data_IF_168503896821
#
_entry.id   IF_168503896821
#
_cell.length_a   1.000
_cell.length_b   1.000
_cell.length_c   1.000
_cell.angle_alpha   90.00
_cell.angle_beta   90.00
_cell.angle_gamma   90.00
#
_symmetry.space_group_name_H-M   'P 1'
#
loop_
_entity.id
_entity.type
_entity.pdbx_description
1 polymer ?
#
# COMPACT_ATOMS: atom_id res chain seq x y z
N UNK A 1 1.65 17.14 -33.30
CA UNK A 1 1.56 15.88 -31.75
C UNK A 1 -0.29 16.28 -31.76
N UNK A 2 -0.30 15.24 -31.40
CA UNK A 2 -2.11 14.89 -30.93
C UNK A 2 -2.50 15.75 -29.60
N UNK A 3 -3.09 16.88 -29.67
CA UNK A 3 -3.16 17.78 -28.82
C UNK A 3 -4.53 17.17 -28.16
N UNK A 4 -5.11 16.66 -28.66
CA UNK A 4 -6.86 15.87 -28.64
C UNK A 4 -6.58 14.06 -28.66
N UNK A 5 -6.83 13.08 -28.38
CA UNK A 5 -7.28 12.01 -28.85
C UNK A 5 -8.94 11.49 -27.73
N UNK A 6 -9.88 11.40 -28.35
CA UNK A 6 -11.30 11.04 -27.97
C UNK A 6 -11.10 9.68 -26.30
N UNK A 7 -12.16 9.51 -25.66
CA UNK A 7 -12.36 8.65 -25.31
C UNK A 7 -13.60 8.29 -25.97
N UNK A 8 -13.52 6.80 -26.90
CA UNK A 8 -15.02 6.19 -27.75
C UNK A 8 -15.59 5.33 -27.14
N UNK A 9 -15.09 4.38 -25.90
CA UNK A 9 -15.83 3.26 -25.27
C UNK A 9 -14.95 3.10 -24.27
N UNK A 10 -15.49 3.15 -23.08
CA UNK A 10 -15.55 2.61 -21.44
C UNK A 10 -16.29 1.38 -20.83
N UNK A 11 -15.53 0.41 -20.66
CA UNK A 11 -16.16 -0.92 -20.05
C UNK A 11 -15.32 -1.28 -19.05
N UNK A 12 -16.54 -2.03 -18.06
CA UNK A 12 -16.23 -2.89 -16.77
C UNK A 12 -16.74 -3.67 -17.03
N UNK A 13 -15.90 -4.82 -16.12
CA UNK A 13 -16.10 -6.10 -15.72
C UNK A 13 -16.24 -6.68 -13.99
N UNK A 14 -16.70 -7.22 -13.77
CA UNK A 14 -16.20 -8.34 -12.65
C UNK A 14 -15.24 -9.25 -12.91
N UNK A 15 -14.15 -9.08 -12.17
CA UNK A 15 -12.77 -9.90 -11.74
C UNK A 15 -12.66 -10.50 -10.50
N UNK A 16 -11.54 -11.59 -10.49
CA UNK A 16 -11.28 -11.78 -9.22
C UNK A 16 -10.11 -11.10 -8.58
N UNK A 17 -10.18 -10.92 -7.31
CA UNK A 17 -8.49 -10.63 -6.18
C UNK A 17 -8.04 -11.99 -6.32
N UNK A 18 -7.00 -11.43 -5.39
CA UNK A 18 -5.93 -12.79 -5.06
C UNK A 18 -6.35 -13.36 -3.86
N UNK A 19 -7.41 -13.22 -3.27
CA UNK A 19 -8.41 -13.97 -2.24
C UNK A 19 -9.72 -14.54 -2.70
N UNK A 20 -9.87 -14.06 -3.98
CA UNK A 20 -10.99 -14.97 -4.97
C UNK A 20 -12.30 -14.41 -4.37
N UNK A 21 -12.61 -13.23 -4.38
CA UNK A 21 -13.44 -11.73 -4.08
C UNK A 21 -13.60 -11.17 -5.37
N UNK A 22 -14.68 -10.41 -5.37
CA UNK A 22 -15.22 -10.04 -7.03
C UNK A 22 -13.93 -8.23 -6.56
N UNK A 23 -13.63 -8.27 -7.68
CA UNK A 23 -13.19 -6.75 -7.92
C UNK A 23 -13.75 -6.28 -9.12
N UNK A 24 -13.75 -4.86 -9.48
CA UNK A 24 -13.52 -4.00 -10.87
C UNK A 24 -12.11 -4.14 -11.70
N UNK A 25 -12.49 -4.35 -13.33
CA UNK A 25 -11.62 -4.22 -14.02
C UNK A 25 -12.25 -3.25 -15.05
N UNK A 26 -11.90 -2.13 -15.60
CA UNK A 26 -12.12 -1.45 -16.82
C UNK A 26 -11.19 -1.12 -17.78
N UNK A 27 -11.66 -1.31 -19.22
CA UNK A 27 -11.00 -0.53 -19.88
C UNK A 27 -11.56 0.48 -20.35
N UNK A 28 -10.36 1.30 -20.78
CA UNK A 28 -11.13 2.56 -21.69
C UNK A 28 -10.29 2.28 -22.69
N UNK A 29 -10.97 2.58 -24.52
CA UNK A 29 -10.26 2.48 -25.55
C UNK A 29 -11.13 4.04 -26.34
N UNK A 30 -9.71 4.51 -27.07
CA UNK A 30 -10.12 6.18 -27.69
C UNK A 30 -10.68 5.57 -28.74
N UNK A 31 -10.55 6.45 -29.80
CA UNK A 31 -11.28 6.68 -31.27
C UNK A 31 -10.64 5.97 -32.41
N UNK A 32 -9.09 5.76 -32.33
CA UNK A 32 -7.85 5.06 -32.48
C UNK A 32 -8.50 3.85 -32.42
N UNK A 33 -8.57 3.36 -31.31
CA UNK A 33 -8.32 2.15 -31.36
C UNK A 33 -7.31 1.27 -30.03
N UNK A 34 -6.81 2.34 -29.69
CA UNK A 34 -5.73 2.24 -28.53
C UNK A 34 -6.51 2.20 -26.89
N UNK A 35 -6.18 1.24 -26.09
CA UNK A 35 -6.94 0.62 -25.26
C UNK A 35 -5.74 0.74 -23.90
N UNK A 36 -6.31 0.78 -22.47
CA UNK A 36 -5.98 1.50 -21.04
C UNK A 36 -6.78 0.03 -20.75
N UNK A 37 -6.01 -0.69 -19.74
CA UNK A 37 -6.82 -1.69 -18.75
C UNK A 37 -6.15 -1.82 -17.19
N UNK A 38 -7.32 -1.30 -16.42
CA UNK A 38 -6.89 -1.33 -15.17
C UNK A 38 -7.44 -2.36 -14.04
N UNK A 39 -7.29 -2.78 -13.02
CA UNK A 39 -7.77 -3.22 -11.91
C UNK A 39 -7.63 -3.00 -10.80
N UNK A 40 -8.99 -2.80 -9.74
CA UNK A 40 -8.63 -1.89 -8.83
C UNK A 40 -8.34 -3.07 -7.42
N UNK A 41 -7.48 -2.98 -6.70
CA UNK A 41 -7.26 -3.45 -5.40
C UNK A 41 -8.63 -3.64 -4.32
N UNK A 42 -8.68 -4.38 -3.26
CA UNK A 42 -9.45 -4.47 -2.39
C UNK A 42 -8.73 -4.58 -1.05
N UNK A 43 -9.01 -4.02 0.32
CA UNK A 43 -8.82 -3.73 1.73
C UNK A 43 -9.56 -5.57 2.22
N UNK A 44 -8.82 -5.83 3.29
CA UNK A 44 -9.62 -6.79 3.97
C UNK A 44 -9.74 -5.79 5.42
N UNK A 45 -9.43 -4.44 6.29
CA UNK A 45 -9.10 -4.36 7.16
C UNK A 45 -9.15 -2.77 6.46
N UNK A 46 -10.35 -1.79 6.50
CA UNK A 46 -10.34 -0.03 5.90
C UNK A 46 -10.82 0.48 7.84
N UNK A 47 -9.69 1.45 6.98
CA UNK A 47 -9.97 2.57 7.88
C UNK A 47 -11.53 3.18 7.96
N UNK A 48 -12.10 3.84 8.74
CA UNK A 48 -13.44 4.44 8.76
C UNK A 48 -13.41 5.73 8.02
N UNK A 49 -12.22 6.46 7.23
CA UNK A 49 -12.34 7.54 6.60
C UNK A 49 -12.36 7.27 5.05
N UNK A 50 -12.07 5.97 4.77
CA UNK A 50 -11.50 5.40 3.43
C UNK A 50 -12.78 6.16 2.50
N UNK A 51 -12.00 6.33 1.16
CA UNK A 51 -13.60 6.12 -0.04
C UNK A 51 -14.17 4.69 0.01
N UNK A 52 -15.53 5.07 -0.82
CA UNK A 52 -16.35 3.36 -0.27
C UNK A 52 -15.82 2.93 -1.33
N UNK A 53 -15.41 1.61 -1.32
CA UNK A 53 -15.35 0.56 -2.23
C UNK A 53 -16.94 -0.21 -2.06
N UNK A 54 -17.93 0.20 -3.47
CA UNK A 54 -19.08 -0.14 -3.68
C UNK A 54 -19.49 -1.75 -3.52
N UNK A 55 -20.22 -2.24 -2.84
CA UNK A 55 -20.45 -3.85 -2.58
C UNK A 55 -21.92 -3.99 -3.32
N UNK A 56 -22.05 -5.06 -3.56
CA UNK A 56 -23.80 -5.04 -3.98
C UNK A 56 -24.21 -5.74 -2.55
N UNK A 57 -23.91 -6.74 -2.22
CA UNK A 57 -24.57 -6.43 -0.32
C UNK A 57 -25.84 -8.03 -0.80
N UNK A 58 -25.79 -8.27 -2.10
CA UNK A 58 -26.78 -9.50 -2.55
C UNK A 58 -25.91 -11.03 -1.79
N UNK A 59 -26.37 -11.70 -0.56
CA UNK A 59 -26.06 -12.53 -0.26
C UNK A 59 -25.86 -13.86 -1.01
N UNK A 60 -26.85 -13.84 -2.05
CA UNK A 60 -26.55 -15.30 -3.02
C UNK A 60 -25.85 -14.98 -3.95
N UNK A 61 -25.32 -13.83 -4.30
CA UNK A 61 -23.66 -13.40 -5.01
C UNK A 61 -22.36 -13.21 -4.21
N UNK A 62 -21.31 -14.09 -3.88
CA UNK A 62 -20.03 -14.41 -3.55
C UNK A 62 -20.14 -13.51 -1.92
N UNK A 63 -21.40 -14.21 -1.25
CA UNK A 63 -21.65 -14.01 0.00
C UNK A 63 -21.85 -12.31 0.56
N UNK A 64 -22.25 -11.24 -1.22
CA UNK A 64 -22.66 -10.12 -0.55
C UNK A 64 -21.18 -9.26 -0.90
N UNK A 65 -20.43 -9.92 -1.59
CA UNK A 65 -19.22 -9.21 -1.89
C UNK A 65 -19.29 -8.71 -3.62
N UNK A 66 -20.36 -8.93 -4.34
CA UNK A 66 -20.24 -8.74 -5.92
C UNK A 66 -20.21 -6.96 -5.44
N UNK A 67 -19.47 -6.87 -7.10
CA UNK A 67 -19.47 -5.66 -7.64
C UNK A 67 -20.28 -4.76 -8.76
N UNK A 68 -21.38 -5.75 -9.12
CA UNK A 68 -22.24 -5.62 -10.50
C UNK A 68 -22.80 -4.32 -10.14
N UNK A 69 -22.91 -3.21 -9.22
CA UNK A 69 -23.46 -2.19 -9.16
C UNK A 69 -22.18 -1.20 -9.76
N UNK A 70 -21.04 -1.64 -9.29
CA UNK A 70 -19.94 -0.44 -9.65
C UNK A 70 -19.87 -1.00 -11.10
N UNK A 71 -19.54 -2.16 -11.52
CA UNK A 71 -19.55 -2.09 -12.69
C UNK A 71 -20.63 -1.38 -13.49
N UNK A 72 -21.64 -1.75 -13.41
CA UNK A 72 -22.96 -0.56 -13.78
C UNK A 72 -22.62 0.40 -13.66
N UNK A 73 -22.18 1.01 -12.59
CA UNK A 73 -22.05 2.73 -12.68
C UNK A 73 -20.92 3.22 -13.50
N UNK A 74 -20.12 2.24 -13.71
CA UNK A 74 -19.00 2.51 -15.14
C UNK A 74 -19.81 2.49 -16.31
N UNK A 75 -20.41 1.26 -16.33
CA UNK A 75 -20.97 1.35 -17.95
C UNK A 75 -21.91 1.93 -18.51
N UNK A 76 -22.76 2.29 -17.50
CA UNK A 76 -23.93 3.26 -17.91
C UNK A 76 -24.09 4.50 -17.46
N UNK A 77 -23.62 5.02 -15.97
CA UNK A 77 -23.05 6.00 -16.01
C UNK A 77 -21.80 7.08 -16.32
N UNK A 78 -21.01 6.13 -16.09
CA UNK A 78 -19.42 6.88 -16.54
C UNK A 78 -19.00 7.07 -17.40
N UNK A 79 -19.14 5.72 -18.37
CA UNK A 79 -18.98 5.74 -20.04
C UNK A 79 -19.57 6.61 -20.52
N UNK A 80 -21.17 7.24 -20.62
CA UNK A 80 -22.11 8.23 -21.05
C UNK A 80 -21.51 9.72 -21.04
N UNK A 81 -20.56 9.77 -19.48
CA UNK A 81 -20.25 11.02 -19.29
C UNK A 81 -18.90 11.63 -19.55
N UNK A 82 -17.89 10.65 -20.17
CA UNK A 82 -16.78 10.77 -20.42
C UNK A 82 -16.74 10.78 -21.92
N UNK A 83 -17.58 9.92 -22.14
CA UNK A 83 -17.77 9.77 -23.67
C UNK A 83 -17.33 11.32 -24.98
N UNK A 84 -16.38 11.27 -25.64
CA UNK A 84 -15.39 12.18 -26.42
C UNK A 84 -14.82 13.00 -25.43
N UNK A 85 -14.61 12.29 -24.32
CA UNK A 85 -13.46 13.45 -23.50
C UNK A 85 -11.94 13.62 -24.08
N UNK A 86 -11.04 14.37 -24.22
CA UNK A 86 -9.68 14.01 -24.19
C UNK A 86 -9.20 13.13 -23.14
N UNK A 87 -8.23 11.84 -23.37
CA UNK A 87 -8.11 11.26 -23.16
C UNK A 87 -6.61 11.19 -22.15
N UNK A 88 -5.83 12.81 -22.65
CA UNK A 88 -4.58 13.46 -21.88
C UNK A 88 -5.02 14.24 -20.90
N UNK A 89 -6.28 14.59 -20.73
CA UNK A 89 -6.55 15.66 -19.87
C UNK A 89 -6.67 14.69 -18.31
N UNK A 90 -6.03 14.36 -17.94
CA UNK A 90 -6.51 13.30 -16.64
C UNK A 90 -7.25 14.00 -15.23
N UNK A 91 -7.02 15.43 -15.04
CA UNK A 91 -7.26 16.13 -14.19
C UNK A 91 -8.39 16.67 -14.25
N UNK A 92 -9.04 17.07 -15.25
CA UNK A 92 -10.36 17.35 -15.74
C UNK A 92 -11.67 16.10 -15.82
N UNK A 93 -10.67 14.72 -15.89
CA UNK A 93 -11.33 13.35 -16.09
C UNK A 93 -11.85 12.94 -14.72
N UNK A 94 -10.33 13.13 -14.21
CA UNK A 94 -10.77 12.77 -12.43
C UNK A 94 -11.57 13.51 -11.80
N UNK A 95 -11.77 15.13 -12.05
CA UNK A 95 -12.75 16.39 -11.25
C UNK A 95 -14.36 15.46 -12.20
N UNK A 96 -14.20 15.68 -13.49
CA UNK A 96 -15.51 15.02 -13.74
C UNK A 96 -16.21 13.86 -12.68
N UNK A 97 -15.79 12.55 -12.80
CA UNK A 97 -15.53 11.98 -11.90
C UNK A 97 -15.74 12.05 -10.38
N UNK A 98 -15.21 12.96 -9.92
CA UNK A 98 -16.11 13.37 -8.16
C UNK A 98 -16.99 14.08 -8.84
N UNK A 99 -17.34 15.14 -9.73
CA UNK A 99 -18.64 15.89 -9.77
C UNK A 99 -19.62 15.04 -10.05
N UNK A 100 -19.77 13.73 -10.74
CA UNK A 100 -20.89 12.48 -10.72
C UNK A 100 -20.96 12.26 -9.58
N UNK A 101 -20.15 11.28 -8.45
CA UNK A 101 -20.23 11.23 -7.65
C UNK A 101 -20.93 11.96 -6.68
N UNK A 102 -20.80 12.85 -6.56
CA UNK A 102 -21.19 14.08 -5.84
C UNK A 102 -21.49 13.81 -4.41
N UNK A 103 -20.38 12.58 -3.53
CA UNK A 103 -20.26 12.27 -2.54
C UNK A 103 -18.94 12.99 -2.15
N UNK A 104 -18.45 13.07 -0.89
CA UNK A 104 -17.43 13.03 -0.33
C UNK A 104 -16.62 11.62 -0.36
N UNK A 105 -16.79 10.64 -0.34
CA UNK A 105 -16.35 9.42 0.09
C UNK A 105 -16.77 8.32 -1.62
N UNK A 106 -17.08 9.03 -2.58
CA UNK A 106 -17.54 8.32 -3.59
C UNK A 106 -18.49 7.46 -3.18
N UNK A 107 -19.43 7.24 -2.23
CA UNK A 107 -20.61 6.21 -2.15
C UNK A 107 -21.54 6.01 -3.17
N UNK A 108 -21.20 6.86 -4.23
CA UNK A 108 -22.41 6.77 -4.74
C UNK A 108 -22.33 5.98 -5.91
N UNK A 109 -20.78 6.44 -6.71
CA UNK A 109 -20.69 5.31 -7.60
C UNK A 109 -19.57 4.33 -7.35
N UNK A 110 -18.98 4.78 -6.29
CA UNK A 110 -17.53 3.85 -5.76
C UNK A 110 -16.34 3.94 -6.22
N UNK A 111 -15.39 4.18 -5.15
CA UNK A 111 -14.16 4.26 -5.29
C UNK A 111 -13.90 3.40 -6.10
N UNK A 112 -14.03 2.05 -6.26
CA UNK A 112 -13.39 1.19 -7.13
C UNK A 112 -13.74 1.37 -8.51
N UNK A 113 -15.41 1.91 -8.35
CA UNK A 113 -15.41 2.55 -10.41
C UNK A 113 -14.72 3.55 -10.88
N UNK A 114 -14.56 4.77 -10.17
CA UNK A 114 -13.99 5.91 -10.28
C UNK A 114 -12.37 5.63 -10.72
N UNK A 115 -12.07 4.65 -9.11
CA UNK A 115 -10.43 4.55 -9.29
C UNK A 115 -10.28 3.78 -10.87
N UNK A 116 -11.06 2.77 -11.24
CA UNK A 116 -10.91 1.90 -12.63
C UNK A 116 -10.62 2.27 -13.52
N UNK A 117 -11.23 3.41 -13.72
CA UNK A 117 -11.47 4.73 -14.97
C UNK A 117 -10.55 5.40 -14.54
N UNK A 118 -10.05 5.40 -13.64
CA UNK A 118 -8.92 7.10 -13.56
C UNK A 118 -7.93 6.26 -14.15
N UNK A 119 -7.23 5.05 -14.07
CA UNK A 119 -5.97 4.28 -14.32
C UNK A 119 -6.35 3.65 -15.52
N UNK A 120 -7.24 3.50 -16.14
CA UNK A 120 -7.52 3.04 -17.38
C UNK A 120 -7.37 4.24 -18.40
N UNK A 121 -7.81 5.57 -18.16
CA UNK A 121 -7.76 6.24 -18.87
C UNK A 121 -6.05 6.46 -18.82
N UNK A 122 -5.28 6.95 -17.70
CA UNK A 122 -3.88 7.11 -17.39
C UNK A 122 -3.22 6.05 -18.51
N UNK A 123 -3.32 4.84 -18.50
CA UNK A 123 -3.01 3.88 -18.86
C UNK A 123 -2.97 3.86 -20.60
N UNK A 124 -4.45 4.47 -21.14
CA UNK A 124 -5.13 4.63 -22.66
C UNK A 124 -4.05 5.75 -22.87
N UNK A 125 -3.81 6.98 -22.41
CA UNK A 125 -3.30 7.89 -22.65
C UNK A 125 -1.67 7.58 -22.77
N UNK A 126 -1.10 6.69 -21.99
CA UNK A 126 0.44 6.36 -21.73
C UNK A 126 0.51 5.44 -23.55
N UNK A 127 -0.11 4.48 -23.27
CA UNK A 127 -0.28 3.87 -24.46
C UNK A 127 0.01 4.38 -26.19
N UNK A 128 -1.36 5.43 -26.10
CA UNK A 128 -1.44 6.20 -27.27
C UNK A 128 -0.16 7.26 -28.01
N UNK A 129 0.61 7.47 -26.85
CA UNK A 129 1.62 8.08 -26.97
C UNK A 129 2.86 6.69 -27.20
N UNK A 130 2.64 5.50 -26.84
CA UNK A 130 3.71 4.33 -26.75
C UNK A 130 5.11 4.74 -25.53
N UNK A 131 4.72 5.25 -24.56
CA UNK A 131 4.91 5.69 -23.10
C UNK A 131 4.91 4.53 -22.12
N UNK A 132 5.74 4.46 -21.48
CA UNK A 132 5.65 3.46 -20.49
C UNK A 132 5.17 4.53 -19.20
N UNK A 133 3.42 3.86 -18.70
CA UNK A 133 2.92 4.74 -17.88
C UNK A 133 3.79 5.85 -16.57
N UNK A 134 5.04 4.55 -16.01
CA UNK A 134 5.43 5.51 -14.99
C UNK A 134 6.24 6.72 -15.69
N UNK A 135 6.74 6.87 -17.08
CA UNK A 135 6.94 7.97 -17.80
C UNK A 135 5.95 9.02 -18.17
N UNK A 136 4.74 8.43 -18.24
CA UNK A 136 3.71 9.50 -18.89
C UNK A 136 3.59 10.59 -17.59
N UNK A 137 3.10 9.64 -16.56
CA UNK A 137 2.86 10.23 -15.39
C UNK A 137 3.86 10.95 -14.51
N UNK A 138 5.37 10.67 -14.77
CA UNK A 138 6.40 11.38 -13.66
C UNK A 138 7.23 12.07 -14.21
N UNK A 139 7.08 11.81 -16.09
CA UNK A 139 7.61 13.07 -17.25
C UNK A 139 9.23 12.96 -16.64
N UNK A 140 10.10 13.57 -17.54
CA UNK A 140 11.33 13.16 -17.44
C UNK A 140 12.52 12.90 -16.14
N UNK A 141 11.99 13.17 -14.98
CA UNK A 141 12.45 12.96 -13.90
C UNK A 141 11.98 11.95 -13.19
N UNK A 142 11.50 11.19 -13.46
CA UNK A 142 10.85 9.46 -12.91
C UNK A 142 11.49 8.37 -13.21
N UNK A 143 13.18 8.15 -12.46
CA UNK A 143 14.11 7.93 -12.49
C UNK A 143 14.41 6.79 -11.23
N UNK A 144 13.48 7.03 -10.12
CA UNK A 144 13.84 6.49 -8.22
C UNK A 144 13.16 5.37 -8.61
N UNK A 145 14.09 4.04 -8.70
CA UNK A 145 12.97 2.75 -7.61
C UNK A 145 12.74 3.07 -6.54
N UNK A 146 11.89 2.26 -5.98
CA UNK A 146 11.59 2.79 -4.87
C UNK A 146 12.19 1.05 -3.71
N UNK A 147 12.21 1.85 -2.57
CA UNK A 147 13.27 0.77 -1.60
C UNK A 147 11.51 -0.22 -1.22
N UNK A 148 11.87 -1.45 -1.15
CA UNK A 148 10.68 -2.51 -0.81
C UNK A 148 10.51 -2.46 0.38
N UNK A 149 9.66 -2.24 1.14
CA UNK A 149 9.19 -2.88 2.59
C UNK A 149 8.58 -4.42 2.48
N UNK A 150 9.32 -5.52 2.36
CA UNK A 150 8.78 -6.63 2.31
C UNK A 150 7.89 -7.65 3.15
N UNK A 151 6.40 -7.45 3.11
CA UNK A 151 6.43 -8.33 4.77
C UNK A 151 6.67 -10.10 4.40
N UNK A 152 7.34 -10.46 5.35
CA UNK A 152 8.00 -11.95 5.13
C UNK A 152 7.02 -12.68 6.47
N UNK A 153 6.70 -12.10 7.02
CA UNK A 153 5.79 -12.86 8.41
C UNK A 153 4.70 -11.31 8.73
N UNK A 154 3.57 -12.65 8.75
CA UNK A 154 2.61 -12.45 9.27
C UNK A 154 1.91 -12.55 10.64
N UNK A 155 1.02 -11.17 11.32
CA UNK A 155 0.60 -11.53 12.21
C UNK A 155 -1.06 -10.88 12.31
N UNK A 156 -1.49 -10.68 13.38
CA UNK A 156 -2.41 -10.03 13.84
C UNK A 156 -4.08 -10.47 12.90
N UNK A 157 -5.17 -9.96 12.68
CA UNK A 157 -5.44 -10.07 11.60
C UNK A 157 -5.72 -10.43 10.01
N UNK A 158 -4.24 -10.29 10.06
CA UNK A 158 -3.53 -11.03 8.39
C UNK A 158 -3.04 -12.64 8.37
N UNK A 159 -3.29 -13.41 10.22
CA UNK A 159 -2.56 -14.68 10.30
C UNK A 159 -3.33 -14.93 11.56
N UNK A 160 -3.80 -16.28 11.27
CA UNK A 160 -4.62 -16.88 12.28
C UNK A 160 -3.63 -17.83 13.10
N UNK A 161 -2.69 -16.76 13.46
CA UNK A 161 -1.55 -17.10 14.91
C UNK A 161 -1.65 -16.54 16.00
N UNK A 162 -0.78 -17.02 16.60
CA UNK A 162 -0.32 -16.17 18.21
C UNK A 162 0.10 -14.62 18.29
N UNK A 163 0.59 -14.04 17.48
CA UNK A 163 1.49 -12.87 16.89
C UNK A 163 0.70 -11.91 16.75
N UNK A 164 0.35 -10.50 17.47
CA UNK A 164 -0.40 -9.58 17.82
C UNK A 164 0.20 -8.62 16.69
N UNK A 165 0.93 -8.17 16.47
CA UNK A 165 1.95 -7.03 15.00
C UNK A 165 1.53 -7.83 13.63
N UNK A 166 0.77 -6.81 12.97
CA UNK A 166 0.07 -7.21 11.94
C UNK A 166 0.91 -7.88 10.82
N UNK A 167 2.97 -7.12 10.52
CA UNK A 167 3.00 -7.26 9.44
C UNK A 167 4.58 -7.05 10.19
N UNK A 168 5.60 -7.86 9.76
CA UNK A 168 7.08 -8.14 9.80
C UNK A 168 7.88 -7.70 8.79
N UNK A 169 8.67 -6.97 8.22
CA UNK A 169 9.15 -6.24 6.94
C UNK A 169 10.46 -6.03 6.64
N UNK A 170 11.08 -6.57 5.73
CA UNK A 170 12.38 -6.43 5.89
C UNK A 170 12.61 -5.54 4.67
N UNK A 171 13.43 -4.34 4.54
CA UNK A 171 13.87 -3.47 3.47
C UNK A 171 15.55 -3.39 3.46
N UNK A 172 15.76 -4.00 2.25
CA UNK A 172 17.12 -3.70 1.66
C UNK A 172 17.64 -2.63 1.62
N UNK A 173 18.24 -1.33 1.97
CA UNK A 173 18.65 -0.24 2.25
C UNK A 173 20.09 -0.28 1.19
N UNK A 174 20.55 -1.18 1.62
CA UNK A 174 22.49 -1.82 1.54
C UNK A 174 22.08 -1.97 0.17
N UNK A 175 21.32 -2.70 -0.79
CA UNK A 175 21.52 -2.93 -2.25
C UNK A 175 22.09 -1.39 -2.64
N UNK A 176 22.71 -1.57 -3.75
CA UNK A 176 22.95 -0.67 -4.88
C UNK A 176 21.84 -0.54 -6.29
N UNK A 177 21.03 -1.70 -6.27
CA UNK A 177 20.60 -1.64 -7.08
C UNK A 177 19.07 -2.25 -6.98
N UNK A 178 17.58 -1.93 -7.79
CA UNK A 178 16.59 -2.55 -7.09
C UNK A 178 16.41 -4.34 -7.58
N UNK A 179 17.24 -4.83 -8.68
CA UNK A 179 17.61 -5.98 -8.91
C UNK A 179 18.33 -6.77 -7.73
N UNK A 180 19.37 -6.10 -7.22
CA UNK A 180 20.20 -6.83 -6.21
C UNK A 180 18.79 -6.92 -4.75
N UNK A 181 18.29 -5.44 -4.84
CA UNK A 181 17.47 -6.02 -3.75
C UNK A 181 16.39 -7.19 -3.78
N UNK A 182 16.30 -7.27 -4.81
CA UNK A 182 14.90 -8.32 -5.04
C UNK A 182 15.61 -9.14 -4.54
N UNK A 183 17.03 -9.34 -5.13
CA UNK A 183 17.77 -10.51 -5.00
C UNK A 183 17.93 -11.11 -3.41
N UNK A 184 18.51 -10.30 -2.82
CA UNK A 184 18.72 -10.43 -1.94
C UNK A 184 17.44 -10.89 -0.82
N UNK A 185 16.44 -10.11 -0.86
CA UNK A 185 15.19 -10.33 -0.65
C UNK A 185 14.54 -11.58 -0.04
N UNK A 186 14.91 -12.15 -1.71
CA UNK A 186 14.38 -13.62 -1.96
C UNK A 186 15.40 -14.56 -1.50
N UNK A 187 16.44 -14.32 -1.36
CA UNK A 187 17.45 -15.23 -0.43
C UNK A 187 17.22 -15.06 1.28
N UNK A 188 16.80 -13.99 1.92
CA UNK A 188 16.69 -14.05 3.27
C UNK A 188 14.96 -14.58 2.92
N UNK A 189 14.36 -14.33 2.55
CA UNK A 189 12.74 -15.13 3.01
C UNK A 189 12.83 -16.78 2.70
N UNK A 190 13.89 -17.36 1.57
CA UNK A 190 13.83 -18.88 1.35
C UNK A 190 15.03 -19.02 2.63
N UNK A 191 15.49 -18.17 3.31
CA UNK A 191 16.38 -18.72 4.30
C UNK A 191 15.33 -18.75 5.56
N UNK A 192 14.26 -17.85 5.76
CA UNK A 192 13.48 -17.32 7.21
C UNK A 192 12.49 -19.07 6.84
N UNK A 193 12.31 -19.11 6.07
CA UNK A 193 11.56 -20.65 5.52
C UNK A 193 12.48 -21.66 6.49
N UNK A 194 14.04 -21.68 5.88
CA UNK A 194 14.44 -22.38 6.48
C UNK A 194 14.87 -22.80 8.25
N UNK A 195 15.19 -21.39 8.19
CA UNK A 195 14.85 -21.38 10.33
C UNK A 195 13.53 -22.03 10.68
N UNK A 196 12.50 -21.05 10.03
CA UNK A 196 11.02 -22.14 10.86
C UNK A 196 11.14 -23.02 10.41
N UNK A 197 11.41 -23.84 9.47
CA UNK A 197 10.89 -25.39 9.61
C UNK A 197 12.08 -26.45 10.16
N UNK A 198 13.21 -25.76 10.95
CA UNK A 198 14.48 -26.11 11.90
C UNK A 198 13.74 -26.21 13.18
N UNK A 199 13.20 -25.41 13.44
CA UNK A 199 12.23 -24.95 14.55
C UNK A 199 10.62 -25.73 14.66
N UNK A 200 10.47 -26.58 13.60
CA UNK A 200 9.08 -27.44 13.18
C UNK A 200 8.00 -26.69 13.38
N UNK A 201 8.32 -25.36 12.89
CA UNK A 201 7.29 -24.27 12.83
C UNK A 201 6.57 -24.38 11.55
N UNK A 202 5.19 -24.02 11.39
CA UNK A 202 4.75 -23.80 10.23
C UNK A 202 5.15 -22.98 9.09
N UNK A 203 5.55 -22.74 7.97
CA UNK A 203 5.31 -22.30 6.79
C UNK A 203 4.86 -21.65 5.37
N UNK A 204 3.48 -22.11 6.03
CA UNK A 204 2.32 -21.42 5.07
C UNK A 204 2.26 -19.83 5.33
N UNK A 205 1.78 -19.50 4.19
CA UNK A 205 1.73 -18.10 4.19
C UNK A 205 0.19 -17.25 3.99
N UNK A 206 0.39 -15.80 4.10
CA UNK A 206 -0.77 -15.58 4.68
C UNK A 206 -1.34 -14.62 3.03
N UNK A 207 -1.99 -14.04 3.03
CA UNK A 207 -2.49 -12.79 2.00
C UNK A 207 -1.98 -12.39 1.18
N UNK A 208 -0.38 -11.95 2.05
CA UNK A 208 0.61 -11.25 1.13
C UNK A 208 1.49 -11.53 1.03
N UNK A 209 1.51 -13.32 1.46
CA UNK A 209 2.79 -13.90 1.14
C UNK A 209 3.77 -13.99 1.93
N UNK A 210 4.22 -13.23 3.34
CA UNK A 210 4.42 -13.21 4.47
C UNK A 210 3.97 -15.04 5.18
N UNK A 211 5.12 -15.33 6.00
CA UNK A 211 5.42 -16.85 6.64
C UNK A 211 3.87 -16.22 7.55
N UNK A 212 2.94 -17.46 8.52
CA UNK A 212 2.27 -17.67 9.29
C UNK A 212 2.37 -18.32 10.69
N UNK A 213 3.78 -18.51 11.50
CA UNK A 213 3.95 -19.17 12.19
C UNK A 213 3.15 -19.11 13.63
N UNK A 214 3.03 -20.00 14.49
CA UNK A 214 2.41 -19.83 16.03
C UNK A 214 4.06 -19.51 16.57
N UNK A 215 3.84 -18.29 17.38
CA UNK A 215 5.48 -17.79 18.12
C UNK A 215 4.72 -17.22 19.35
N UNK A 216 5.96 -17.36 20.40
CA UNK A 216 5.49 -17.07 21.70
C UNK A 216 5.54 -15.97 22.22
N UNK A 217 5.80 -14.69 21.30
CA UNK A 217 5.90 -13.73 21.03
C UNK A 217 6.20 -12.15 19.80
N UNK A 218 5.83 -11.14 19.63
CA UNK A 218 6.10 -10.55 18.77
C UNK A 218 7.73 -10.25 18.68
N UNK A 219 8.26 -10.17 19.52
CA UNK A 219 10.18 -10.20 19.78
C UNK A 219 10.18 -11.27 19.04
N UNK A 220 9.55 -12.69 19.57
CA UNK A 220 10.20 -14.30 18.77
C UNK A 220 10.48 -13.95 17.39
N UNK A 221 9.19 -13.45 16.61
CA UNK A 221 9.23 -13.07 15.35
C UNK A 221 10.58 -12.07 14.42
N UNK A 222 10.81 -11.53 15.11
CA UNK A 222 11.52 -10.19 15.40
C UNK A 222 13.16 -10.45 15.34
N UNK A 223 13.04 -11.84 15.98
CA UNK A 223 14.86 -13.04 16.50
C UNK A 223 14.88 -13.61 15.19
N UNK A 224 13.75 -14.17 14.35
CA UNK A 224 13.68 -14.87 13.38
C UNK A 224 13.93 -14.80 12.09
N UNK A 225 13.95 -13.23 12.37
CA UNK A 225 14.28 -12.63 10.98
C UNK A 225 15.28 -12.31 10.83
N UNK A 226 15.82 -11.27 12.02
CA UNK A 226 17.34 -10.91 12.41
C UNK A 226 18.31 -12.08 12.11
N UNK A 227 18.34 -13.80 12.63
CA UNK A 227 18.37 -14.76 12.52
C UNK A 227 18.90 -15.37 11.18
N UNK A 228 17.84 -15.17 9.88
CA UNK A 228 17.67 -14.98 8.51
C UNK A 228 18.18 -14.37 7.76
N UNK A 229 17.92 -13.04 8.17
CA UNK A 229 18.97 -11.77 7.69
C UNK A 229 20.32 -12.43 7.74
N UNK A 230 21.06 -12.75 9.30
CA UNK A 230 22.14 -13.41 8.98
C UNK A 230 22.98 -14.30 8.40
N UNK A 231 21.99 -15.46 7.97
CA UNK A 231 22.32 -16.97 7.92
C UNK A 231 22.07 -16.67 6.30
N UNK A 232 21.79 -15.84 6.12
CA UNK A 232 21.83 -15.36 4.58
C UNK A 232 23.01 -14.52 4.01
N UNK A 233 24.18 -14.14 4.90
CA UNK A 233 24.72 -13.85 4.49
C UNK A 233 25.17 -11.85 4.97
N UNK A 234 23.84 -11.09 5.03
CA UNK A 234 23.65 -9.91 4.92
C UNK A 234 23.62 -9.44 6.72
N UNK A 235 24.31 -8.45 6.64
CA UNK A 235 24.30 -7.34 7.82
C UNK A 235 22.94 -6.84 8.50
N UNK A 236 22.40 -7.25 9.11
CA UNK A 236 21.21 -6.66 9.65
C UNK A 236 21.80 -5.19 10.65
N UNK A 237 20.53 -4.13 10.29
CA UNK A 237 20.85 -2.96 10.46
C UNK A 237 21.60 -1.94 9.58
N UNK A 238 22.70 -2.59 8.62
CA UNK A 238 23.59 -1.82 7.50
C UNK A 238 23.12 -2.07 6.32
N UNK A 239 22.69 -3.90 5.97
CA UNK A 239 22.19 -4.03 4.70
C UNK A 239 21.07 -4.19 4.46
N UNK A 240 20.14 -4.37 5.73
CA UNK A 240 19.08 -4.70 5.81
C UNK A 240 18.40 -4.64 6.98
N UNK A 241 17.14 -3.63 7.23
CA UNK A 241 16.69 -2.90 8.09
C UNK A 241 15.28 -3.34 8.34
N UNK A 242 14.47 -3.40 9.47
CA UNK A 242 13.39 -3.50 9.93
C UNK A 242 12.09 -2.61 9.67
N UNK A 243 10.59 -3.16 9.45
CA UNK A 243 9.88 -2.56 9.51
C UNK A 243 8.34 -3.08 10.03
N UNK A 244 7.70 -2.13 10.87
CA UNK A 244 6.42 -2.74 11.44
C UNK A 244 5.23 -2.25 10.86
N UNK A 245 4.23 -3.04 10.61
CA UNK A 245 2.68 -2.37 10.88
C UNK A 245 2.45 -3.28 12.08
N UNK A 246 2.16 -2.33 12.78
CA UNK A 246 0.99 -2.86 13.82
C UNK A 246 -0.67 -2.50 14.01
N UNK A 247 -0.88 -1.75 13.30
CA UNK A 247 -2.09 -1.93 12.63
C UNK A 247 -3.50 -1.69 14.39
N UNK A 248 -2.66 -1.10 15.13
CA UNK A 248 -3.00 -0.43 16.46
C UNK A 248 -4.63 -0.34 16.42
N UNK A 249 -5.05 0.34 15.41
CA UNK A 249 -6.63 0.61 15.19
C UNK A 249 -7.48 -0.26 16.09
N UNK A 250 -7.48 -1.84 15.28
CA UNK A 250 -7.55 -2.99 15.93
C UNK A 250 -7.52 -3.20 16.90
N UNK A 251 -6.27 -2.97 17.76
CA UNK A 251 -6.15 -3.41 19.24
C UNK A 251 -6.85 -2.64 20.19
N UNK A 252 -7.37 -0.97 19.91
CA UNK A 252 -7.64 -0.18 19.87
C UNK A 252 -9.13 -0.74 20.30
N UNK A 253 -9.65 -0.91 19.04
CA UNK A 253 -11.60 -1.34 19.17
C UNK A 253 -11.49 -2.80 20.00
N UNK A 254 -10.06 -3.70 20.21
CA UNK A 254 -10.74 -4.88 20.83
C UNK A 254 -11.04 -4.71 22.34
N UNK A 255 -9.97 -3.31 22.70
CA UNK A 255 -10.42 -2.90 24.00
C UNK A 255 -11.47 -2.34 24.20
N UNK A 256 -12.17 -1.72 23.49
CA UNK A 256 -13.60 -1.02 23.73
C UNK A 256 -14.35 -2.13 23.74
N UNK A 257 -14.22 -3.35 23.26
CA UNK A 257 -15.16 -4.79 23.40
C UNK A 257 -15.09 -5.03 24.66
N UNK A 258 -14.42 -5.58 25.48
CA UNK A 258 -13.57 -5.64 26.43
C UNK A 258 -13.79 -4.37 27.42
N UNK A 259 -14.62 -3.59 27.21
CA UNK A 259 -14.89 -2.40 28.41
C UNK A 259 -13.46 -1.96 28.54
N UNK A 260 -11.95 -1.85 28.06
CA UNK A 260 -11.06 -1.14 28.42
C UNK A 260 -10.79 0.05 27.99
N UNK A 261 -11.29 0.81 27.06
CA UNK A 261 -11.18 2.52 26.63
C UNK A 261 -10.49 3.24 26.94
N UNK A 262 -9.19 3.10 25.55
CA UNK A 262 -8.13 3.95 25.21
C UNK A 262 -7.23 3.70 25.94
N UNK A 263 -7.29 2.02 26.19
CA UNK A 263 -6.19 0.93 25.95
C UNK A 263 -5.67 -0.17 24.31
N UNK A 264 -4.86 -0.36 24.40
CA UNK A 264 -4.67 -1.18 22.96
C UNK A 264 -4.60 -2.96 23.86
N UNK A 265 -5.44 -3.44 23.27
CA UNK A 265 -5.75 -5.30 23.61
C UNK A 265 -4.94 -6.00 22.53
N UNK A 266 -3.92 -6.76 22.85
CA UNK A 266 -3.41 -7.68 22.48
C UNK A 266 -3.95 -8.75 22.77
N UNK A 267 -5.19 -9.17 22.08
CA UNK A 267 -6.02 -10.16 21.54
C UNK A 267 -5.46 -11.67 21.98
N UNK A 268 -3.85 -11.74 21.34
CA UNK A 268 -3.60 -13.00 21.11
C UNK A 268 -2.82 -13.55 22.23
N UNK A 269 -2.10 -12.41 23.19
CA UNK A 269 -1.82 -13.04 24.52
C UNK A 269 -2.67 -12.08 25.71
N UNK A 270 -3.70 -12.07 25.48
CA UNK A 270 -4.90 -11.13 26.76
C UNK A 270 -4.06 -9.93 27.16
N UNK A 271 -3.13 -8.94 26.66
CA UNK A 271 -2.70 -8.56 27.23
C UNK A 271 -3.65 -6.81 26.70
N UNK A 272 -3.50 -5.74 27.82
CA UNK A 272 -3.53 -4.84 27.54
C UNK A 272 -2.50 -3.54 28.22
N UNK A 273 -2.52 -2.09 27.23
CA UNK A 273 -1.22 -1.45 27.33
C UNK A 273 -2.46 -0.08 27.18
N UNK A 274 -1.36 0.55 27.84
CA UNK A 274 -2.11 1.99 27.92
C UNK A 274 -1.31 2.51 26.63
N UNK A 275 -2.02 3.86 25.99
CA UNK A 275 -1.19 5.02 25.27
C UNK A 275 0.19 4.91 25.46
N UNK A 276 0.51 5.42 26.42
CA UNK A 276 2.40 5.54 26.99
C UNK A 276 2.92 4.17 26.97
N UNK A 277 2.61 2.98 27.75
CA UNK A 277 3.27 1.85 27.65
C UNK A 277 2.66 1.11 26.61
N UNK A 278 2.21 1.60 25.36
CA UNK A 278 2.36 1.19 24.07
C UNK A 278 3.27 1.60 23.01
N UNK A 279 3.18 3.36 23.77
CA UNK A 279 4.55 4.15 23.28
C UNK A 279 5.52 3.25 23.63
N UNK A 280 6.20 3.04 24.85
CA UNK A 280 7.36 2.49 25.62
C UNK A 280 7.51 1.20 24.28
N UNK A 281 6.46 0.27 24.87
CA UNK A 281 6.68 -0.89 24.01
C UNK A 281 7.52 -0.81 22.30
N UNK A 282 6.84 -0.21 21.81
CA UNK A 282 7.57 0.18 20.39
C UNK A 282 8.69 0.83 20.63
N UNK A 283 8.88 1.68 21.32
CA UNK A 283 10.62 2.38 21.97
C UNK A 283 11.44 0.91 22.16
N UNK A 284 11.06 0.36 22.97
CA UNK A 284 12.09 -1.16 22.98
C UNK A 284 12.09 -2.00 22.71
N UNK A 285 11.31 -1.95 21.53
CA UNK A 285 11.27 -3.13 20.17
C UNK A 285 12.50 -2.09 18.60
N UNK A 286 12.39 -1.14 19.31
CA UNK A 286 13.05 -0.29 17.95
C UNK A 286 14.40 -0.46 18.78
N UNK A 287 14.55 0.07 19.84
CA UNK A 287 16.42 0.07 20.55
C UNK A 287 16.76 -1.60 20.28
N UNK A 288 16.09 -2.57 20.41
CA UNK A 288 16.27 -3.82 20.05
C UNK A 288 16.94 -4.58 18.89
N UNK A 289 16.15 -3.97 17.88
CA UNK A 289 16.23 -4.32 17.05
C UNK A 289 16.27 -3.07 16.06
N UNK A 290 17.14 -3.46 14.69
CA UNK A 290 17.16 -2.91 13.60
C UNK A 290 16.12 -2.45 12.52
N UNK A 291 14.82 -1.75 13.58
CA UNK A 291 13.51 -1.37 13.07
C UNK A 291 14.00 0.29 12.78
N UNK A 292 13.38 0.69 11.41
CA UNK A 292 13.40 1.83 11.10
C UNK A 292 12.32 2.93 10.60
N UNK A 293 11.21 1.84 10.48
CA UNK A 293 9.92 2.18 10.68
C UNK A 293 8.62 1.76 11.15
N UNK A 294 7.79 2.43 11.56
CA UNK A 294 6.64 1.79 12.01
C UNK A 294 5.45 2.44 11.38
N UNK A 295 4.18 1.51 11.15
CA UNK A 295 3.19 2.64 9.96
C UNK A 295 1.93 1.81 11.83
N UNK A 296 1.24 2.57 11.72
CA UNK A 296 0.08 2.42 12.20
C UNK A 296 0.47 2.09 13.99
N UNK A 297 1.53 2.93 14.38
CA UNK A 297 1.77 2.35 15.89
C UNK A 297 0.65 2.97 17.24
N UNK A 298 -0.44 3.60 16.57
CA UNK A 298 -1.69 3.81 17.27
C UNK A 298 -2.52 4.02 16.98
N UNK A 299 -3.89 4.18 17.39
CA UNK A 299 -4.68 4.15 16.58
C UNK A 299 -5.54 5.12 15.65
N UNK A 300 -6.29 5.00 14.55
CA UNK A 300 -6.45 6.40 13.98
C UNK A 300 -6.92 7.46 13.98
N UNK A 301 -7.56 7.62 15.57
CA UNK A 301 -8.14 8.76 15.94
C UNK A 301 -7.58 9.40 17.25
N UNK A 302 -6.39 8.59 17.55
CA UNK A 302 -5.91 8.63 18.61
C UNK A 302 -4.74 9.97 18.59
N UNK A 303 -5.06 11.30 18.24
CA UNK A 303 -4.06 11.79 17.65
C UNK A 303 -2.84 12.86 18.87
N UNK A 304 -4.07 12.30 20.01
CA UNK A 304 -2.56 12.98 21.20
C UNK A 304 -1.67 12.09 21.47
N UNK A 305 -1.99 11.02 21.45
CA UNK A 305 -0.69 9.21 21.34
C UNK A 305 0.15 9.69 20.40
N UNK A 306 -0.65 9.75 18.96
CA UNK A 306 0.36 10.12 17.95
C UNK A 306 1.14 11.23 17.39
N UNK A 307 1.17 12.63 18.40
CA UNK A 307 2.05 13.80 18.94
C UNK A 307 2.70 13.68 19.59
N UNK A 308 2.54 12.33 20.96
CA UNK A 308 3.60 11.91 21.87
C UNK A 308 4.57 10.62 21.18
N UNK A 309 4.04 9.96 20.56
CA UNK A 309 4.97 9.13 19.76
C UNK A 309 5.40 9.98 18.87
N UNK A 310 5.65 10.70 17.80
CA UNK A 310 6.45 11.54 17.65
C UNK A 310 7.51 12.34 17.81
N UNK A 311 6.96 12.65 19.10
CA UNK A 311 8.12 13.91 19.83
C UNK A 311 8.90 12.78 20.25
N UNK A 312 8.71 11.30 20.64
CA UNK A 312 9.86 10.36 21.55
C UNK A 312 10.66 10.01 20.31
N UNK A 313 9.85 9.26 19.29
CA UNK A 313 10.55 8.28 18.46
C UNK A 313 10.80 8.98 17.09
N UNK A 314 10.09 10.09 16.52
CA UNK A 314 9.83 10.81 14.87
C UNK A 314 11.30 11.03 14.17
N UNK A 315 12.32 11.65 15.52
CA UNK A 315 13.61 11.81 14.95
C UNK A 315 14.57 10.63 14.54
N UNK A 316 13.77 9.70 15.14
CA UNK A 316 14.94 8.45 14.52
C UNK A 316 14.45 7.14 13.96
N UNK A 317 12.99 7.30 13.91
CA UNK A 317 12.10 6.82 12.78
C UNK A 317 11.49 7.15 11.82
N UNK A 318 11.00 6.34 11.07
CA UNK A 318 9.82 6.69 10.05
C UNK A 318 8.39 6.32 10.43
N UNK A 319 7.84 7.21 10.57
CA UNK A 319 6.30 6.87 11.47
C UNK A 319 5.66 7.19 10.54
N UNK A 320 4.52 6.15 10.01
CA UNK A 320 4.28 6.06 8.73
C UNK A 320 2.38 6.16 9.36
N UNK A 321 1.11 7.16 8.95
CA UNK A 321 0.24 7.13 8.78
C UNK A 321 -0.40 5.93 8.01
N UNK A 322 -0.98 5.08 8.13
CA UNK A 322 -2.17 4.46 7.00
C UNK A 322 -3.59 4.85 7.30
N UNK A 323 -4.27 4.11 8.06
CA UNK A 323 -5.46 4.52 8.82
C UNK A 323 -5.36 5.81 9.54
N UNK A 324 -4.42 6.37 10.00
CA UNK A 324 -4.20 8.03 10.67
C UNK A 324 -4.75 8.49 8.90
N UNK A 325 -4.23 8.80 8.21
CA UNK A 325 -4.45 9.49 6.93
C UNK A 325 -4.98 8.92 5.51
N UNK A 326 -5.69 8.02 5.60
CA UNK A 326 -6.31 7.66 4.30
C UNK A 326 -5.80 8.12 3.15
N UNK A 327 -4.80 7.99 2.93
CA UNK A 327 -4.53 8.81 1.66
C UNK A 327 -5.18 10.07 1.16
N UNK A 328 -5.75 10.73 2.48
CA UNK A 328 -6.78 11.82 2.30
C UNK A 328 -6.08 13.32 2.50
N UNK A 329 -6.07 14.11 1.72
CA UNK A 329 -5.24 15.62 1.76
C UNK A 329 -5.69 16.37 2.98
N UNK A 330 -7.14 15.88 3.55
CA UNK A 330 -7.34 16.98 4.66
C UNK A 330 -7.08 16.48 6.05
N UNK A 331 -7.09 15.14 6.26
CA UNK A 331 -6.34 14.44 7.30
C UNK A 331 -4.57 14.51 7.53
N UNK A 332 -3.83 14.43 6.11
CA UNK A 332 -2.91 14.64 6.06
C UNK A 332 -2.26 15.91 6.60
N UNK A 333 -3.08 16.82 6.22
CA UNK A 333 -3.05 18.61 5.95
C UNK A 333 -3.43 18.67 8.31
N UNK A 334 -3.87 17.79 8.72
CA UNK A 334 -4.31 18.04 10.14
C UNK A 334 -3.19 17.44 10.53
N UNK A 335 -2.70 16.38 9.99
CA UNK A 335 -1.42 15.70 10.70
C UNK A 335 0.10 16.67 10.56
N UNK A 336 0.06 17.25 9.40
CA UNK A 336 1.35 18.90 9.13
C UNK A 336 0.92 19.39 10.34
N UNK A 337 0.01 20.09 10.46
CA UNK A 337 -0.45 21.23 11.33
C UNK A 337 -0.38 21.12 12.41
N UNK A 338 -0.32 19.69 13.20
CA UNK A 338 -0.14 19.26 14.36
C UNK A 338 1.45 19.07 14.25
N UNK A 339 2.27 18.35 13.13
CA UNK A 339 3.64 17.91 13.81
C UNK A 339 3.60 16.51 13.76
N UNK A 340 2.79 15.56 13.33
CA UNK A 340 1.98 14.26 13.31
C UNK A 340 2.65 13.30 12.71
N UNK A 341 3.27 12.19 12.97
CA UNK A 341 4.06 11.13 12.05
C UNK A 341 4.98 11.98 11.24
N UNK A 342 5.64 11.32 10.35
CA UNK A 342 6.59 11.76 9.31
C UNK A 342 6.59 11.71 7.88
N UNK A 343 5.43 10.54 7.78
CA UNK A 343 5.02 9.96 6.63
C UNK A 343 3.61 9.13 6.36
N UNK A 344 3.54 9.16 4.99
CA UNK A 344 2.21 8.77 4.72
C UNK A 344 1.72 7.25 3.93
N UNK A 345 1.02 6.47 4.29
CA UNK A 345 1.30 5.02 3.29
C UNK A 345 -0.21 6.08 2.12
N UNK A 346 0.03 5.57 1.26
CA UNK A 346 -0.21 6.02 -0.07
C UNK A 346 -1.41 4.51 -0.76
N UNK A 347 -2.30 4.44 -0.62
CA UNK A 347 -3.22 3.61 -0.98
C UNK A 347 -4.40 4.09 -2.21
N UNK A 348 -4.33 3.60 -3.75
CA UNK A 348 -4.82 4.25 -4.98
C UNK A 348 -6.46 4.29 -4.59
N UNK A 349 -6.77 3.08 -3.92
CA UNK A 349 -8.49 2.88 -3.47
C UNK A 349 -8.96 4.02 -2.46
N UNK A 350 -8.21 4.13 -1.39
CA UNK A 350 -8.59 4.94 -0.33
C UNK A 350 -8.85 6.12 -0.98
N UNK A 351 -8.91 7.08 -2.17
CA UNK A 351 -9.04 8.08 -2.50
C UNK A 351 -9.73 8.22 -3.25
N UNK A 352 -9.57 7.28 -4.50
CA UNK A 352 -10.77 6.73 -5.55
C UNK A 352 -10.41 7.62 -7.09
N UNK A 353 -9.16 8.21 -7.37
CA UNK A 353 -8.89 9.04 -8.11
C UNK A 353 -7.00 8.89 -8.60
N UNK A 354 -6.24 8.64 -9.29
CA UNK A 354 -4.88 8.93 -9.63
C UNK A 354 -4.49 10.68 -9.17
N UNK A 355 -5.26 11.49 -9.54
CA UNK A 355 -4.81 13.04 -9.09
C UNK A 355 -5.27 12.93 -8.06
N UNK A 356 -5.96 12.78 -6.98
CA UNK A 356 -5.98 12.79 -5.65
C UNK A 356 -4.91 12.18 -5.19
N UNK A 357 -4.37 11.14 -5.58
CA UNK A 357 -3.41 10.12 -5.70
C UNK A 357 -2.02 10.91 -4.91
N UNK A 358 -1.64 11.34 -6.35
CA UNK A 358 -0.50 12.47 -6.69
C UNK A 358 -0.30 13.60 -6.22
N UNK A 359 -1.93 14.42 -5.43
CA UNK A 359 -1.72 15.68 -4.41
C UNK A 359 -1.43 15.13 -3.20
N UNK A 360 -2.46 13.94 -2.77
CA UNK A 360 -1.40 14.09 -1.33
C UNK A 360 0.14 13.40 -1.52
N UNK A 361 0.90 12.56 -2.08
CA UNK A 361 2.15 12.35 -2.59
C UNK A 361 3.10 13.96 -2.23
N UNK A 362 2.33 14.30 -3.69
CA UNK A 362 3.32 16.02 -3.53
C UNK A 362 3.12 16.68 -2.17
N UNK A 363 1.79 16.86 -1.79
CA UNK A 363 1.44 17.29 -0.30
C UNK A 363 2.74 16.93 0.96
N UNK A 364 2.53 15.57 1.12
CA UNK A 364 3.33 15.04 1.78
C UNK A 364 4.98 15.32 1.44
N UNK A 365 5.57 15.21 0.52
CA UNK A 365 6.39 15.51 -0.11
C UNK A 365 7.26 17.15 0.31
N UNK A 366 6.34 18.04 -0.13
CA UNK A 366 6.34 19.22 0.27
C UNK A 366 6.80 19.42 1.61
N UNK A 367 6.31 19.17 2.50
CA UNK A 367 6.18 19.07 3.93
C UNK A 367 7.34 18.37 4.27
N UNK A 368 7.76 17.85 3.66
CA UNK A 368 9.06 16.70 4.48
C UNK A 368 8.72 15.49 4.66
N UNK A 369 7.40 15.02 4.43
CA UNK A 369 6.85 13.65 4.96
C UNK A 369 7.74 12.99 3.81
N UNK A 370 8.03 11.71 3.97
CA UNK A 370 7.96 10.27 2.81
C UNK A 370 6.93 9.66 2.48
N UNK A 371 6.51 9.01 1.23
CA UNK A 371 5.27 8.40 0.91
C UNK A 371 5.91 7.17 0.84
N UNK A 372 5.22 6.14 1.12
CA UNK A 372 5.03 4.86 1.12
C UNK A 372 4.02 4.48 -0.07
N UNK A 373 4.03 3.64 -1.14
CA UNK A 373 2.88 3.80 -2.30
C UNK A 373 2.96 2.02 -2.01
N UNK A 374 1.12 1.72 -1.75
CA UNK A 374 0.98 0.80 -1.34
C UNK A 374 -0.15 -0.51 -1.75
N UNK A 375 0.10 -1.65 -1.76
CA UNK A 375 -0.73 -2.53 -2.12
C UNK A 375 -1.72 -2.52 -1.37
N UNK A 376 -2.62 -3.33 -1.81
CA UNK A 376 -4.06 -4.11 -0.59
C UNK A 376 -3.77 -5.66 -0.26
N UNK A 377 -4.56 -6.02 0.57
CA UNK A 377 -4.76 -7.42 0.64
C UNK A 377 -5.27 -7.89 -0.01
N UNK A 378 -6.00 -7.74 -0.44
CA UNK A 378 -6.42 -8.55 -1.67
C UNK A 378 -6.26 -7.41 -3.20
N UNK A 379 -5.08 -8.16 -3.77
CA UNK A 379 -4.13 -7.54 -5.09
C UNK A 379 -5.11 -8.32 -6.18
N UNK A 380 -4.62 -7.64 -7.56
CA UNK A 380 -4.58 -8.36 -8.41
C UNK A 380 -3.38 -8.34 -9.19
N UNK A 381 -3.23 -8.86 -10.49
CA UNK A 381 -2.29 -8.64 -11.32
C UNK A 381 -1.83 -7.05 -11.80
N UNK A 382 -2.67 -6.20 -11.79
CA UNK A 382 -2.21 -5.07 -11.86
C UNK A 382 -0.72 -4.47 -11.54
N UNK A 383 -0.10 -3.69 -12.45
CA UNK A 383 1.29 -3.23 -11.96
C UNK A 383 1.24 -1.89 -11.53
N UNK A 384 0.22 -1.27 -11.86
CA UNK A 384 0.32 0.41 -11.64
C UNK A 384 0.62 1.07 -10.41
N UNK A 385 -0.10 0.59 -9.66
CA UNK A 385 0.99 0.92 -7.71
C UNK A 385 2.84 0.92 -8.17
N UNK A 386 3.23 0.32 -9.03
CA UNK A 386 4.74 0.29 -9.49
C UNK A 386 5.50 1.23 -10.23
N UNK A 387 4.30 1.44 -11.34
CA UNK A 387 4.70 2.48 -12.23
C UNK A 387 4.43 4.14 -11.71
N UNK A 388 3.16 3.97 -10.45
CA UNK A 388 3.04 5.39 -9.42
C UNK A 388 4.19 5.67 -8.97
N UNK A 389 5.21 4.59 -7.77
CA UNK A 389 6.15 4.69 -7.02
C UNK A 389 7.29 5.19 -7.39
N UNK A 390 7.67 4.83 -9.41
CA UNK A 390 8.72 5.51 -9.94
C UNK A 390 8.33 6.98 -10.12
N UNK A 391 6.80 7.01 -10.68
CA UNK A 391 7.01 8.08 -11.38
C UNK A 391 6.59 9.40 -10.72
N UNK A 392 6.31 9.49 -9.29
CA UNK A 392 6.34 10.04 -7.70
C UNK A 392 7.93 10.45 -7.59
N UNK A 393 8.58 9.71 -7.95
CA UNK A 393 10.15 9.07 -7.03
C UNK A 393 10.14 8.93 -5.46
N UNK A 394 8.81 8.20 -5.32
CA UNK A 394 8.50 8.11 -3.93
C UNK A 394 9.61 7.46 -3.07
N UNK A 395 10.76 7.20 -3.41
CA UNK A 395 11.59 6.54 -2.67
C UNK A 395 11.23 4.97 -1.74
N UNK A 396 9.84 4.88 -1.85
CA UNK A 396 9.49 3.72 -1.34
C UNK A 396 8.09 3.10 -1.56
N UNK A 397 7.83 1.07 -1.78
CA UNK A 397 7.11 0.72 -2.06
C UNK A 397 6.86 -0.56 -1.17
N UNK A 398 5.31 -0.07 -0.44
CA UNK A 398 5.01 -1.70 -0.04
C UNK A 398 4.21 -2.75 -0.49
N UNK A 399 4.53 -3.81 -0.76
CA UNK A 399 3.38 -4.44 -1.87
C UNK A 399 4.03 -6.00 -1.66
N UNK A 400 3.82 -6.66 -0.11
CA UNK A 400 3.99 -7.79 0.00
C UNK A 400 5.39 -8.80 0.06
N UNK A 401 5.63 -9.77 0.23
CA UNK A 401 6.29 -10.68 0.32
C UNK A 401 6.90 -11.02 -1.33
N UNK A 402 8.19 -11.26 -1.63
CA UNK A 402 8.37 -12.14 -2.70
C UNK A 402 8.21 -13.36 -3.47
N UNK A 403 6.67 -13.33 -2.59
CA UNK A 403 6.24 -15.01 -2.96
C UNK A 403 4.55 -14.43 -3.39
N UNK A 404 3.54 -15.22 -4.03
CA UNK A 404 2.48 -14.84 -4.84
C UNK A 404 2.41 -13.92 -6.10
N UNK A 405 1.85 -14.38 -6.90
CA UNK A 405 1.92 -13.73 -8.46
C UNK A 405 1.34 -12.14 -8.14
N UNK A 406 0.48 -12.10 -7.39
CA UNK A 406 -0.12 -10.98 -7.16
C UNK A 406 0.83 -9.89 -6.76
N UNK A 407 1.67 -10.29 -6.08
CA UNK A 407 2.77 -9.69 -5.04
C UNK A 407 3.96 -9.34 -6.15
N UNK A 408 4.67 -10.06 -6.65
CA UNK A 408 5.73 -10.88 -7.61
C UNK A 408 5.15 -9.50 -9.04
N UNK A 409 4.49 -9.85 -9.78
CA UNK A 409 4.06 -8.71 -10.40
C UNK A 409 4.54 -7.19 -10.04
N UNK A 410 4.31 -7.08 -8.82
CA UNK A 410 4.93 -5.26 -8.89
C UNK A 410 6.45 -5.39 -9.27
N UNK A 411 6.70 -6.14 -8.41
CA UNK A 411 8.28 -6.30 -8.30
C UNK A 411 8.99 -7.03 -9.56
N UNK A 412 8.21 -7.76 -10.33
CA UNK A 412 8.97 -7.71 -11.76
C UNK A 412 8.28 -6.45 -12.67
N UNK A 413 7.32 -5.65 -12.50
CA UNK A 413 7.69 -4.64 -13.42
C UNK A 413 8.13 -3.39 -12.82
N UNK A 414 8.73 -3.43 -11.61
CA UNK A 414 9.92 -2.52 -11.04
C UNK A 414 11.53 -3.45 -11.62
N UNK A 415 11.73 -4.13 -11.71
CA UNK A 415 12.42 -5.11 -12.84
C UNK A 415 12.69 -4.11 -13.98
N UNK A 416 11.90 -4.25 -14.58
CA UNK A 416 11.38 -4.10 -16.28
C UNK A 416 11.31 -2.58 -16.71
N UNK A 417 11.34 -1.54 -15.12
CA UNK A 417 11.15 -0.08 -15.34
C UNK A 417 13.03 0.03 -14.82
N UNK A 418 13.89 -0.90 -14.29
CA UNK A 418 14.96 -0.77 -14.10
C UNK A 418 16.08 -1.25 -15.48
N UNK A 419 15.20 -1.91 -15.82
CA UNK A 419 16.24 -2.46 -17.21
C UNK A 419 15.83 -1.01 -18.46
N UNK A 420 14.34 -0.22 -18.51
CA UNK A 420 14.14 0.30 -18.95
C UNK A 420 15.41 1.95 -19.35
N UNK A 421 15.41 1.85 -17.64
CA UNK A 421 15.92 3.45 -17.33
C UNK A 421 17.66 3.30 -17.57
N UNK A 422 17.84 1.53 -17.12
CA UNK A 422 19.65 1.49 -17.57
C UNK A 422 20.36 2.29 -16.73
N UNK A 423 21.77 2.44 -17.09
CA UNK A 423 22.40 3.44 -16.09
C UNK A 423 21.83 4.61 -15.11
N UNK A 424 20.52 5.14 -15.85
CA UNK A 424 19.88 6.30 -15.06
C UNK A 424 19.22 5.68 -13.61
N UNK A 425 18.78 4.66 -14.08
CA UNK A 425 17.93 4.28 -13.00
C UNK A 425 18.73 4.32 -11.43
N UNK A 426 17.86 5.61 -10.18
CA UNK A 426 18.54 5.30 -8.95
C UNK A 426 17.73 4.41 -8.18
N UNK A 427 18.89 3.63 -7.30
CA UNK A 427 17.97 2.96 -5.92
C UNK A 427 18.39 3.93 -4.98
N UNK A 428 17.77 4.41 -4.42
CA UNK A 428 17.85 5.56 -3.12
C UNK A 428 18.37 4.81 -1.67
N UNK A 429 18.43 3.52 -1.60
CA UNK A 429 18.97 2.75 -0.35
C UNK A 429 17.88 3.19 0.87
N UNK A 430 18.71 3.02 1.86
CA UNK A 430 19.14 4.54 3.29
C UNK A 430 18.26 5.79 2.85
N UNK A 431 18.84 6.36 1.90
CA UNK A 431 18.05 8.17 1.65
C UNK A 431 16.61 7.77 1.48
N UNK A 432 16.41 6.63 1.04
CA UNK A 432 14.79 6.84 0.71
C UNK A 432 13.89 7.25 1.85
N UNK A 433 13.98 6.94 2.92
CA UNK A 433 13.69 6.99 4.20
C UNK A 433 13.78 8.55 5.00
N UNK A 434 14.69 9.26 4.42
CA UNK A 434 15.02 10.61 5.42
C UNK A 434 15.45 10.74 6.53
N UNK A 435 15.71 8.85 6.82
CA UNK A 435 16.83 9.21 8.39
C UNK A 435 17.87 8.05 8.03
#
# INVERSE_FOLDING_TARGET
MKDYLAIEEIKALEVLDSRGNPTVQVEVITEEGTNGVAMVPSGASTGSFEAVELRDGDKSRYLGKGVLKAVENVNKIIAKELEGMNVFEQAEIDKKLIEIDETENKGKLGANATLGVSLAVARAAANSLGMSLYKYIGGVNAKTLPVPMMNILNGGKHADNTVNIQEFMIMPVGAKSFSECLRMSAEIYHTLKKVLKAKGLATGVGDEGGFAPNLSSDEEALKFIVEAISKAGYKPGEDVVLALDVASTEMYDEAKKIGKEGCYYFWKTEESKTEDEMIEYLEDLANKYPIISIEDGLAEEDWEGWRKLTEKLGNKLQLVGDDLFVTNIKRLQKGLDNKIANSILIKLNQIGTLTETLDAIELAKKNGYTAVVSHRSGETEDTTLADVAVATNAGQIKTGAPCRTDRVAKYNRLLNIEAELGDLAIYPGRKGLNK
#
